data_IF_868078922086
#
_entry.id   IF_868078922086
#
_cell.length_a   1.000
_cell.length_b   1.000
_cell.length_c   1.000
_cell.angle_alpha   90.00
_cell.angle_beta   90.00
_cell.angle_gamma   90.00
#
_symmetry.space_group_name_H-M   'P 1'
#
loop_
_entity.id
_entity.type
_entity.pdbx_description
1 polymer ?
#
# COMPACT_ATOMS: atom_id res chain seq x y z
N UNK A 1 22.06 -26.25 -7.10
CA UNK A 1 21.48 -25.50 -8.29
C UNK A 1 20.26 -26.02 -8.97
N UNK A 2 19.58 -24.93 -8.76
CA UNK A 2 18.42 -25.56 -9.83
C UNK A 2 17.15 -24.24 -9.03
N UNK A 3 17.74 -23.01 -9.45
CA UNK A 3 16.65 -22.04 -9.50
C UNK A 3 16.07 -21.92 -10.69
N UNK A 4 14.32 -22.42 -9.96
CA UNK A 4 12.77 -22.02 -10.40
C UNK A 4 13.45 -21.78 -11.88
N UNK A 5 13.23 -22.27 -12.91
CA UNK A 5 12.83 -21.98 -14.32
C UNK A 5 11.68 -22.17 -14.54
N UNK A 6 10.56 -22.94 -13.80
CA UNK A 6 9.46 -23.20 -13.97
C UNK A 6 8.30 -22.02 -13.62
N UNK A 7 8.90 -20.55 -13.10
CA UNK A 7 8.16 -19.77 -12.46
C UNK A 7 7.85 -18.33 -13.65
N UNK A 8 8.27 -19.04 -14.94
CA UNK A 8 8.66 -17.83 -15.86
C UNK A 8 7.51 -17.92 -16.97
N UNK A 9 6.66 -19.19 -17.35
CA UNK A 9 5.43 -18.77 -18.11
C UNK A 9 4.29 -18.10 -17.86
N UNK A 10 3.81 -17.91 -16.70
CA UNK A 10 2.33 -17.53 -15.71
C UNK A 10 2.69 -15.35 -15.47
N UNK A 11 3.76 -15.10 -15.48
CA UNK A 11 4.12 -13.84 -14.52
C UNK A 11 4.84 -12.99 -14.94
N UNK A 12 4.11 -12.77 -16.41
CA UNK A 12 4.40 -11.89 -17.76
C UNK A 12 4.35 -10.48 -17.45
N UNK A 13 3.13 -10.15 -16.60
CA UNK A 13 2.90 -9.07 -16.14
C UNK A 13 3.82 -8.02 -14.92
N UNK A 14 4.35 -9.10 -13.88
CA UNK A 14 4.92 -7.89 -12.79
C UNK A 14 6.00 -7.66 -13.24
N UNK A 15 6.22 -6.38 -12.48
CA UNK A 15 7.37 -4.73 -13.53
C UNK A 15 8.71 -5.90 -13.14
N UNK A 16 9.60 -5.97 -14.40
CA UNK A 16 10.74 -6.73 -14.08
C UNK A 16 11.60 -5.91 -13.70
N UNK A 17 11.38 -4.71 -12.99
CA UNK A 17 12.72 -3.83 -12.31
C UNK A 17 12.19 -4.07 -10.77
N UNK A 18 10.93 -4.75 -10.62
CA UNK A 18 10.71 -5.19 -9.05
C UNK A 18 11.66 -6.79 -9.07
N UNK A 19 11.03 -7.61 -9.67
CA UNK A 19 11.70 -8.65 -9.95
C UNK A 19 13.18 -8.58 -9.64
N UNK A 20 13.70 -8.28 -10.62
CA UNK A 20 15.22 -7.82 -10.44
C UNK A 20 15.87 -7.26 -9.13
N UNK A 21 15.25 -6.44 -9.00
CA UNK A 21 15.84 -6.08 -7.44
C UNK A 21 15.54 -6.75 -6.39
N UNK A 22 14.84 -7.63 -6.11
CA UNK A 22 14.38 -8.85 -5.15
C UNK A 22 15.86 -9.98 -5.33
N UNK A 23 16.06 -10.12 -6.55
CA UNK A 23 16.97 -10.79 -7.03
C UNK A 23 18.11 -10.65 -7.02
N UNK A 24 18.22 -9.82 -7.22
CA UNK A 24 19.85 -8.68 -7.17
C UNK A 24 20.34 -8.63 -5.34
N UNK A 25 19.08 -8.69 -4.29
CA UNK A 25 19.31 -8.23 -3.36
C UNK A 25 19.04 -9.56 -2.71
N UNK A 26 19.24 -10.95 -3.48
CA UNK A 26 19.06 -12.36 -3.07
C UNK A 26 17.72 -12.90 -1.80
N UNK A 27 17.49 -11.57 -1.72
CA UNK A 27 15.65 -11.89 -1.08
C UNK A 27 15.09 -12.97 -1.20
N UNK A 28 14.19 -13.30 -0.68
CA UNK A 28 13.21 -14.42 -0.15
C UNK A 28 12.13 -13.67 -0.26
N UNK A 29 11.31 -14.57 -1.37
CA UNK A 29 9.92 -14.00 -1.47
C UNK A 29 8.60 -14.85 -1.83
N UNK A 30 7.74 -14.91 -1.79
CA UNK A 30 6.93 -16.12 -2.00
C UNK A 30 6.01 -14.68 -2.73
N UNK A 31 4.82 -15.42 -4.29
CA UNK A 31 4.43 -14.70 -5.59
C UNK A 31 3.25 -15.49 -4.87
N UNK A 32 1.82 -14.80 -4.67
CA UNK A 32 0.95 -15.17 -4.23
C UNK A 32 -0.39 -14.88 -5.45
N UNK A 33 -0.70 -15.62 -6.47
CA UNK A 33 -1.64 -15.45 -7.45
C UNK A 33 -3.51 -15.39 -7.11
N UNK A 34 -4.17 -14.33 -7.00
CA UNK A 34 -5.36 -13.88 -6.79
C UNK A 34 -6.17 -13.85 -8.02
N UNK A 35 -6.74 -14.58 -9.07
CA UNK A 35 -7.41 -14.27 -10.63
C UNK A 35 -8.71 -13.10 -10.17
N UNK A 36 -9.10 -12.57 -9.20
CA UNK A 36 -10.39 -12.61 -8.80
C UNK A 36 -10.94 -11.51 -7.36
N UNK A 37 -10.04 -10.96 -7.03
CA UNK A 37 -9.73 -10.10 -6.26
C UNK A 37 -9.57 -9.06 -6.42
N UNK A 38 -10.17 -7.73 -6.72
CA UNK A 38 -9.85 -6.39 -6.77
C UNK A 38 -8.84 -6.09 -5.62
N UNK A 39 -7.86 -5.15 -5.85
CA UNK A 39 -6.78 -5.02 -4.79
C UNK A 39 -7.17 -4.44 -3.54
N UNK A 40 -8.74 -4.04 -3.34
CA UNK A 40 -9.11 -3.28 -2.13
C UNK A 40 -9.69 -4.45 -0.78
N UNK A 41 -10.35 -5.64 -1.86
CA UNK A 41 -11.22 -6.46 -1.47
C UNK A 41 -10.39 -8.22 -1.55
N UNK A 42 -9.42 -8.01 -1.25
CA UNK A 42 -8.55 -9.61 -0.78
C UNK A 42 -9.41 -10.51 -0.26
N UNK A 43 -9.69 -11.43 -0.32
CA UNK A 43 -9.95 -12.85 0.22
C UNK A 43 -9.24 -13.74 1.47
N UNK A 44 -7.73 -12.62 0.58
CA UNK A 44 -6.54 -13.38 1.80
C UNK A 44 -6.74 -13.07 3.24
N UNK A 45 -6.99 -13.92 3.90
CA UNK A 45 -7.03 -14.00 5.39
C UNK A 45 -5.69 -14.13 5.93
N UNK A 46 -4.71 -13.17 5.53
CA UNK A 46 -3.32 -13.34 6.04
C UNK A 46 -2.85 -13.25 7.34
N UNK A 47 -2.63 -13.64 8.34
CA UNK A 47 -1.62 -13.07 9.24
C UNK A 47 -0.64 -12.04 9.38
N UNK A 48 -0.46 -11.72 8.39
CA UNK A 48 0.37 -10.77 7.55
C UNK A 48 -0.36 -9.59 7.17
N UNK A 49 0.32 -8.38 7.65
CA UNK A 49 -0.65 -7.30 7.21
C UNK A 49 -0.17 -6.85 5.59
N UNK A 50 -1.71 -6.85 5.20
CA UNK A 50 -1.42 -6.19 3.64
C UNK A 50 -0.97 -4.90 3.85
N UNK A 51 -0.36 -4.31 3.00
CA UNK A 51 0.28 -2.96 2.91
C UNK A 51 -0.45 -2.36 1.06
N UNK A 52 -0.71 -1.04 1.54
CA UNK A 52 -1.10 -0.05 0.45
C UNK A 52 0.05 1.17 0.40
N UNK A 53 0.42 1.47 -1.02
CA UNK A 53 1.09 2.55 -1.24
C UNK A 53 0.04 3.97 -1.92
N UNK A 54 0.34 5.16 -1.34
CA UNK A 54 -0.63 5.99 -1.61
C UNK A 54 0.83 7.00 -1.97
N UNK A 55 1.01 7.57 -3.15
CA UNK A 55 1.33 8.73 -3.54
C UNK A 55 0.43 9.70 -3.56
N UNK A 56 1.48 10.12 -2.64
CA UNK A 56 1.42 12.23 -2.14
C UNK A 56 2.03 13.25 -2.68
N UNK A 57 1.57 14.23 -3.12
CA UNK A 57 2.26 15.21 -3.40
C UNK A 57 2.35 16.36 -2.30
N UNK A 58 3.45 16.70 -1.82
CA UNK A 58 4.02 17.63 -0.97
C UNK A 58 4.95 18.95 -1.34
N UNK A 59 3.83 19.88 -2.10
CA UNK A 59 5.12 21.21 -2.74
C UNK A 59 5.81 20.60 -3.77
N UNK A 60 5.43 20.24 -4.90
CA UNK A 60 5.43 19.78 -6.17
C UNK A 60 6.67 18.85 -6.04
N UNK A 61 6.64 17.74 -4.92
CA UNK A 61 7.86 16.68 -4.52
C UNK A 61 6.98 15.25 -4.52
N UNK A 62 6.47 14.67 -4.84
CA UNK A 62 6.19 13.06 -5.05
C UNK A 62 6.77 12.23 -4.28
N UNK A 63 6.02 11.57 -3.00
CA UNK A 63 6.30 10.71 -2.43
C UNK A 63 5.67 9.58 -2.15
N UNK A 64 5.69 8.38 -1.98
CA UNK A 64 5.38 7.25 -1.64
C UNK A 64 4.92 6.97 -0.24
N UNK A 65 4.09 6.90 0.07
CA UNK A 65 3.35 6.35 1.68
C UNK A 65 2.78 5.05 1.96
N UNK A 66 3.32 4.48 2.67
CA UNK A 66 3.19 2.79 2.80
C UNK A 66 2.51 2.32 4.48
N UNK A 67 1.05 2.11 3.86
CA UNK A 67 0.66 1.89 5.47
C UNK A 67 -0.18 0.63 5.33
N UNK A 68 -0.82 0.12 6.49
CA UNK A 68 -1.39 -0.65 6.27
C UNK A 68 -2.57 -1.12 5.78
N UNK A 69 -3.68 -1.62 4.81
CA UNK A 69 -4.58 -1.38 3.77
C UNK A 69 -5.67 -1.27 4.16
N UNK A 70 -5.75 -1.97 5.96
CA UNK A 70 -7.23 -1.80 6.85
C UNK A 70 -7.01 -0.77 7.19
N UNK A 71 -6.47 0.01 7.38
CA UNK A 71 -6.21 1.76 8.04
C UNK A 71 -6.02 2.69 7.00
N UNK A 72 -6.43 3.93 8.13
CA UNK A 72 -6.80 4.93 6.95
C UNK A 72 -5.41 5.87 7.06
N UNK A 73 -5.27 6.26 5.98
CA UNK A 73 -4.03 7.56 5.97
C UNK A 73 -4.42 8.96 6.46
N UNK A 74 -4.08 9.64 7.61
CA UNK A 74 -4.20 11.10 8.12
C UNK A 74 -3.45 11.80 6.69
N UNK A 75 -3.43 12.57 6.26
CA UNK A 75 -2.77 13.57 5.60
C UNK A 75 -2.81 15.03 5.92
N UNK A 76 -3.39 14.87 7.47
CA UNK A 76 -2.73 16.09 8.17
C UNK A 76 -1.75 15.52 8.97
N UNK A 77 -1.32 14.23 9.67
CA UNK A 77 -0.23 14.12 9.90
C UNK A 77 1.02 13.76 8.70
N UNK A 78 0.36 13.64 7.84
CA UNK A 78 1.62 13.56 6.71
C UNK A 78 2.04 15.15 6.68
N UNK A 79 1.14 16.17 6.48
CA UNK A 79 1.38 17.55 6.36
C UNK A 79 2.02 17.70 7.74
N UNK A 80 1.78 17.75 8.75
CA UNK A 80 2.61 18.15 9.77
C UNK A 80 4.35 17.08 9.88
N UNK A 81 4.36 15.92 9.44
CA UNK A 81 5.70 15.49 9.31
C UNK A 81 6.41 16.09 8.72
N UNK A 82 5.61 16.24 7.15
CA UNK A 82 6.96 16.49 5.75
C UNK A 82 7.00 18.24 6.21
N UNK A 83 6.07 19.09 7.17
CA UNK A 83 6.34 20.56 6.92
C UNK A 83 6.10 21.23 5.79
N UNK A 84 5.28 20.20 4.76
CA UNK A 84 4.74 21.54 3.97
C UNK A 84 2.87 20.67 3.22
N UNK A 85 2.64 21.31 3.07
CA UNK A 85 0.89 20.94 2.24
C UNK A 85 1.00 20.08 1.63
N UNK A 86 0.53 19.29 2.08
CA UNK A 86 0.07 17.71 1.14
C UNK A 86 -1.42 17.55 0.37
N UNK A 87 -1.48 16.99 -0.70
CA UNK A 87 -2.70 16.22 -1.40
C UNK A 87 -2.43 15.13 -1.62
N UNK A 88 -3.41 14.16 -1.74
CA UNK A 88 -3.98 12.49 -2.44
C UNK A 88 -3.26 12.56 -3.81
N UNK A 89 -2.76 12.25 -4.83
CA UNK A 89 -2.77 12.15 -5.84
C UNK A 89 -3.65 11.17 -6.36
N UNK A 90 -4.69 11.39 -7.66
CA UNK A 90 -5.55 10.37 -7.63
C UNK A 90 -4.54 9.57 -8.89
N UNK A 91 -5.15 8.27 -9.72
CA UNK A 91 -4.48 7.15 -10.33
C UNK A 91 -4.05 8.38 -11.51
N UNK A 92 -4.71 8.82 -12.11
CA UNK A 92 -4.75 9.58 -13.64
C UNK A 92 -3.33 10.82 -13.58
N UNK A 93 -3.05 11.05 -12.60
CA UNK A 93 -1.92 12.25 -11.83
C UNK A 93 -1.26 11.65 -11.98
N UNK A 94 -0.50 10.20 -11.61
CA UNK A 94 0.85 9.38 -11.12
C UNK A 94 0.73 8.22 -12.10
N UNK A 95 -0.37 7.92 -12.84
CA UNK A 95 -0.14 6.54 -13.49
C UNK A 95 1.21 6.57 -14.04
N UNK A 96 1.65 7.48 -14.85
CA UNK A 96 2.67 7.91 -15.53
C UNK A 96 4.14 7.51 -14.74
N UNK A 97 4.06 7.56 -13.58
CA UNK A 97 5.27 7.40 -12.89
C UNK A 97 5.61 5.53 -12.29
N UNK A 98 4.24 5.40 -12.78
CA UNK A 98 4.76 3.79 -12.74
C UNK A 98 4.14 2.56 -14.33
N UNK A 99 4.92 3.29 -15.45
CA UNK A 99 4.29 2.89 -16.76
C UNK A 99 4.12 1.44 -16.67
N UNK A 100 4.67 0.79 -15.73
CA UNK A 100 4.85 -0.76 -15.54
C UNK A 100 3.78 -1.46 -15.04
N UNK A 101 2.82 -0.75 -14.25
CA UNK A 101 2.08 -1.41 -13.07
C UNK A 101 0.44 -1.03 -13.12
N UNK A 102 -0.30 -1.88 -12.98
CA UNK A 102 -1.82 -1.79 -13.37
C UNK A 102 -2.33 -0.73 -12.09
N UNK A 103 -3.21 -0.47 -12.81
CA UNK A 103 -4.00 0.72 -11.60
C UNK A 103 -4.27 0.29 -10.57
N UNK A 104 -3.94 0.81 -9.15
CA UNK A 104 -4.13 0.13 -8.15
C UNK A 104 -3.03 -0.88 -7.42
N UNK A 105 -2.34 -0.84 -8.36
CA UNK A 105 -1.43 -1.80 -8.02
C UNK A 105 0.02 -1.56 -7.84
N UNK A 106 0.35 -0.68 -7.03
CA UNK A 106 1.85 0.02 -7.17
C UNK A 106 2.35 -0.35 -6.22
N UNK A 107 3.57 -1.16 -6.39
CA UNK A 107 4.37 -1.88 -5.20
C UNK A 107 5.01 -0.56 -4.28
N UNK A 108 5.21 -0.98 -3.07
CA UNK A 108 5.33 0.01 -2.13
C UNK A 108 7.36 0.34 -2.51
N UNK A 109 7.97 0.03 -3.61
CA UNK A 109 9.29 0.61 -3.81
C UNK A 109 9.62 1.46 -4.27
N UNK A 110 9.42 2.73 -3.77
CA UNK A 110 9.45 4.02 -4.36
C UNK A 110 10.61 3.75 -4.84
N UNK A 111 11.65 3.63 -4.55
CA UNK A 111 12.96 3.95 -4.98
C UNK A 111 13.61 3.32 -6.41
N UNK A 112 12.53 2.34 -6.82
CA UNK A 112 12.49 1.73 -8.12
C UNK A 112 11.85 2.71 -9.13
N UNK A 113 11.42 3.91 -8.74
CA UNK A 113 10.59 5.26 -9.55
C UNK A 113 11.03 6.22 -9.54
N UNK A 114 12.06 6.41 -8.36
CA UNK A 114 12.84 7.49 -7.79
C UNK A 114 11.76 8.57 -6.85
N UNK A 115 11.32 8.35 -6.15
CA UNK A 115 10.39 8.59 -5.50
C UNK A 115 10.82 8.35 -3.76
N UNK A 116 10.89 9.38 -2.32
CA UNK A 116 10.97 8.71 -1.23
C UNK A 116 10.43 7.97 -1.13
N UNK A 117 10.15 7.20 -0.01
CA UNK A 117 9.11 6.13 0.18
C UNK A 117 9.43 6.58 2.11
N UNK A 118 8.04 6.47 2.63
CA UNK A 118 7.86 6.78 3.79
C UNK A 118 6.84 5.32 4.16
N UNK A 119 6.87 5.28 5.38
CA UNK A 119 6.49 3.64 6.04
C UNK A 119 6.05 4.33 7.61
N UNK A 120 4.87 3.74 7.55
CA UNK A 120 4.38 4.01 8.98
C UNK A 120 5.01 2.54 10.13
N UNK A 121 4.44 3.57 11.51
CA UNK A 121 5.48 2.61 12.46
C UNK A 121 4.73 1.49 12.92
N UNK A 122 3.23 1.42 12.07
CA UNK A 122 2.57 0.34 12.84
C UNK A 122 3.18 -0.78 11.82
N UNK A 123 3.75 -0.62 11.09
CA UNK A 123 4.45 -2.16 10.39
C UNK A 123 5.71 -2.31 10.55
N UNK A 124 6.36 -1.38 11.63
CA UNK A 124 7.79 -2.09 11.94
C UNK A 124 7.83 -2.85 12.81
N UNK A 125 6.72 -3.96 13.22
CA UNK A 125 6.85 -5.12 14.45
C UNK A 125 6.41 -6.11 13.60
N UNK A 126 5.83 -6.07 12.22
CA UNK A 126 5.48 -7.16 11.59
C UNK A 126 6.64 -8.20 10.65
N UNK A 127 6.70 -9.36 11.02
CA UNK A 127 7.75 -10.56 10.26
C UNK A 127 7.94 -9.95 8.97
N UNK A 128 6.78 -10.38 8.50
CA UNK A 128 6.43 -10.17 6.97
C UNK A 128 5.05 -8.76 6.53
N UNK A 129 5.53 -8.82 5.09
CA UNK A 129 4.39 -8.08 4.47
C UNK A 129 4.26 -8.67 3.46
N UNK A 130 2.53 -7.99 2.74
CA UNK A 130 2.24 -8.49 1.91
C UNK A 130 1.80 -7.18 0.73
N UNK A 131 1.90 -7.31 -0.67
CA UNK A 131 1.84 -5.86 -1.38
C UNK A 131 1.47 -6.21 -2.89
N UNK A 132 0.94 -5.47 -3.24
CA UNK A 132 0.62 -5.96 -5.23
C UNK A 132 1.57 -5.56 -5.76
N UNK A 133 1.98 -6.41 -6.45
CA UNK A 133 3.24 -6.71 -7.42
C UNK A 133 3.35 -6.33 -9.23
N UNK A 134 2.21 -5.07 -8.54
CA UNK A 134 2.61 -4.37 -10.00
C UNK A 134 1.16 -4.96 -10.58
N UNK A 135 0.90 -6.27 -10.81
CA UNK A 135 -0.72 -6.42 -11.66
C UNK A 135 -1.76 -6.44 -10.52
N UNK A 136 -2.90 -6.60 -10.92
CA UNK A 136 -4.44 -7.01 -10.08
C UNK A 136 -4.54 -7.99 -9.78
N UNK A 137 -3.65 -9.36 -9.90
CA UNK A 137 -3.50 -10.32 -9.54
C UNK A 137 -2.19 -10.97 -8.83
N UNK A 138 -1.49 -10.79 -8.65
CA UNK A 138 -0.37 -11.19 -8.34
C UNK A 138 -0.03 -10.03 -7.09
N UNK A 139 0.34 -10.50 -5.56
CA UNK A 139 0.62 -10.24 -4.85
C UNK A 139 2.19 -10.96 -4.48
N UNK A 140 3.15 -10.16 -3.60
CA UNK A 140 4.29 -10.67 -3.04
C UNK A 140 3.89 -10.17 -1.47
N UNK A 141 4.63 -11.42 -0.98
CA UNK A 141 4.75 -11.91 0.45
C UNK A 141 6.58 -11.85 1.02
N UNK A 142 6.83 -11.17 1.76
CA UNK A 142 8.57 -10.48 1.78
C UNK A 142 8.81 -10.14 3.42
N UNK A 143 9.70 -10.93 3.69
CA UNK A 143 9.99 -10.27 4.82
C UNK A 143 10.44 -9.06 5.21
N UNK A 144 9.83 -8.12 6.30
CA UNK A 144 9.85 -6.42 6.46
C UNK A 144 11.35 -6.38 6.68
N UNK A 145 12.07 -7.30 7.40
CA UNK A 145 13.79 -6.73 7.32
C UNK A 145 14.05 -6.25 5.63
N UNK A 146 13.98 -7.65 5.38
CA UNK A 146 14.25 -7.02 3.38
C UNK A 146 14.06 -6.11 2.83
N UNK A 147 12.61 -6.06 3.30
CA UNK A 147 11.99 -4.68 2.50
C UNK A 147 12.64 -3.77 3.08
N UNK A 148 12.85 -3.30 4.66
CA UNK A 148 13.23 -1.93 4.56
C UNK A 148 14.88 -1.47 4.54
N UNK A 149 15.74 -3.60 4.52
CA UNK A 149 17.27 -3.00 3.81
C UNK A 149 17.42 -2.34 2.77
N UNK A 150 15.98 -2.93 1.44
CA UNK A 150 16.20 -2.88 -0.08
C UNK A 150 15.65 -1.53 -0.09
N UNK A 151 14.30 -0.66 0.21
CA UNK A 151 13.81 0.23 0.39
C UNK A 151 14.41 1.40 0.80
N UNK A 152 14.57 1.55 2.05
CA UNK A 152 15.35 2.50 3.19
C UNK A 152 14.24 3.49 3.89
N UNK A 153 13.32 3.01 3.79
CA UNK A 153 12.44 3.90 4.32
C UNK A 153 12.21 5.26 5.23
N UNK A 154 11.87 5.97 5.09
CA UNK A 154 11.44 6.78 6.39
C UNK A 154 9.99 6.39 7.50
N UNK A 155 10.36 5.67 8.98
CA UNK A 155 9.18 5.73 9.36
C UNK A 155 8.77 7.42 9.66
N UNK A 156 7.30 7.11 9.85
CA UNK A 156 6.40 8.01 10.64
C UNK A 156 5.23 7.72 10.96
N UNK A 157 3.86 8.29 11.48
CA UNK A 157 3.10 8.11 11.83
C UNK A 157 1.63 9.12 11.66
N UNK A 158 1.24 7.72 10.69
CA UNK A 158 0.13 8.57 9.23
C UNK A 158 -0.71 8.04 9.65
N UNK A 159 -1.36 7.61 10.71
CA UNK A 159 -2.79 6.34 10.80
C UNK A 159 -3.52 7.47 11.09
N UNK A 160 -4.68 7.49 10.94
CA UNK A 160 -6.42 8.12 11.53
C UNK A 160 -6.16 7.33 13.27
N UNK A 161 -5.83 7.77 14.01
CA UNK A 161 -6.41 7.60 15.37
C UNK A 161 -7.67 6.78 15.75
N UNK A 162 -7.84 5.70 16.17
CA UNK A 162 -9.11 4.87 16.59
C UNK A 162 -10.22 5.88 17.57
N UNK A 163 -9.85 7.13 18.16
CA UNK A 163 -11.02 7.35 18.38
C UNK A 163 -11.57 9.01 17.22
N UNK A 164 -10.70 9.25 16.35
CA UNK A 164 -11.09 9.98 15.11
C UNK A 164 -12.28 9.31 14.32
N UNK A 165 -11.51 7.98 14.01
CA UNK A 165 -12.10 7.37 12.89
C UNK A 165 -13.85 6.87 13.68
N UNK A 166 -14.20 6.60 14.95
CA UNK A 166 -14.87 6.68 15.57
C UNK A 166 -16.17 8.10 15.36
N UNK A 167 -15.15 9.69 15.91
CA UNK A 167 -15.90 10.60 15.68
C UNK A 167 -16.35 11.12 13.92
N UNK A 168 -15.42 10.28 13.01
CA UNK A 168 -16.34 10.13 11.68
C UNK A 168 -17.36 9.57 11.41
N UNK A 169 -17.64 8.24 12.09
CA UNK A 169 -18.40 7.36 11.59
C UNK A 169 -20.11 7.97 12.19
N UNK A 170 -19.75 8.33 13.23
CA UNK A 170 -20.75 9.35 14.17
C UNK A 170 -21.30 10.35 13.51
N UNK A 171 -20.49 10.79 12.03
CA UNK A 171 -20.94 12.38 11.86
C UNK A 171 -21.52 11.90 10.42
N UNK A 172 -21.57 10.89 9.31
CA UNK A 172 -21.77 10.25 8.91
C UNK A 172 -23.28 10.72 8.32
N UNK A 173 -23.99 11.31 7.25
CA UNK A 173 -25.30 11.76 7.00
C UNK A 173 -26.39 10.69 6.50
N UNK A 174 -27.04 10.19 7.56
CA UNK A 174 -27.49 9.15 7.37
C UNK A 174 -28.13 8.30 8.86
N UNK A 175 -28.12 8.98 9.82
CA UNK A 175 -29.14 8.28 11.07
C UNK A 175 -29.98 9.12 11.42
N UNK A 176 -31.01 9.13 10.04
CA UNK A 176 -32.06 9.93 10.55
C UNK A 176 -32.72 9.22 11.59
N UNK A 177 -32.76 8.72 12.74
CA UNK A 177 -34.30 8.22 13.46
C UNK A 177 -35.56 8.55 12.79
N UNK A 178 -36.23 7.46 12.67
CA UNK A 178 -37.73 6.95 12.03
C UNK A 178 -38.32 7.35 13.60
N UNK A 179 -38.44 8.35 14.12
CA UNK A 179 -39.46 8.41 15.55
C UNK A 179 -40.28 9.26 14.97
N UNK A 180 -41.23 8.48 14.21
CA UNK A 180 -43.04 9.22 14.29
C UNK A 180 -43.69 8.04 13.58
N UNK A 181 -44.27 7.24 14.57
CA UNK A 181 -45.84 6.26 14.34
C UNK A 181 -45.90 5.73 15.50
N UNK A 182 -46.25 6.57 16.10
CA UNK A 182 -47.56 5.57 17.71
C UNK A 182 -48.39 7.50 18.42
N UNK A 183 -49.12 7.18 17.57
CA UNK A 183 -50.06 7.94 18.18
C UNK A 183 -51.31 8.05 17.27
N UNK A 184 -52.69 6.66 17.02
CA UNK A 184 -53.96 6.81 17.39
C UNK A 184 -54.71 5.45 17.08
#
# INVERSE_FOLDING_TARGET
MTANRLALAGYSEIPRRLIHCLNTHRVRYEIIHEPEAPVRSTSIKLETPLVSAYVVNASNQRVLIVVPIDRQLDLNKVRAFLGHPVRLETEDEFKWLFPDCALGAVPPFGNLYGLPTYIDWSLAKSPDIVFAAGTTTDWIKLASGSYLEIVKPIFGRFLITAKRQASKLLRAPGAERNENSLTQ
#
